data_IF_590598192197
#
_entry.id   IF_590598192197
#
_cell.length_a   1.000
_cell.length_b   1.000
_cell.length_c   1.000
_cell.angle_alpha   90.00
_cell.angle_beta   90.00
_cell.angle_gamma   90.00
#
_symmetry.space_group_name_H-M   'P 1'
#
loop_
_entity.id
_entity.type
_entity.pdbx_description
1 polymer ?
#
# COMPACT_ATOMS: atom_id res chain seq x y z
N UNK A 1 -9.93 3.01 -34.82
CA UNK A 1 -10.27 4.45 -34.96
C UNK A 1 -9.61 5.27 -36.26
N UNK A 2 -9.97 5.99 -37.30
CA UNK A 2 -9.55 6.69 -38.34
C UNK A 2 -8.33 7.61 -37.94
N UNK A 3 -6.80 7.30 -38.65
CA UNK A 3 -5.40 7.97 -38.00
C UNK A 3 -5.72 9.36 -38.45
N UNK A 4 -6.87 9.96 -39.21
CA UNK A 4 -7.34 11.38 -39.17
C UNK A 4 -7.88 11.99 -38.16
N UNK A 5 -8.98 11.21 -37.59
CA UNK A 5 -9.82 11.76 -36.26
C UNK A 5 -8.79 11.83 -35.04
N UNK A 6 -7.65 10.62 -35.15
CA UNK A 6 -7.13 10.74 -33.64
C UNK A 6 -5.81 11.89 -33.73
N UNK A 7 -5.47 12.23 -35.36
CA UNK A 7 -4.61 13.58 -35.36
C UNK A 7 -5.75 14.56 -35.31
N UNK A 8 -6.76 15.09 -35.24
CA UNK A 8 -7.83 15.86 -35.08
C UNK A 8 -7.78 16.35 -33.59
N UNK A 9 -8.12 15.39 -33.07
CA UNK A 9 -8.46 15.27 -31.55
C UNK A 9 -7.27 15.36 -30.86
N UNK A 10 -6.50 15.07 -30.78
CA UNK A 10 -4.58 15.51 -30.82
C UNK A 10 -4.54 17.46 -30.78
N UNK A 11 -4.86 17.24 -32.33
CA UNK A 11 -4.57 19.30 -32.19
C UNK A 11 -5.32 19.65 -31.28
N UNK A 12 -6.87 19.34 -31.52
CA UNK A 12 -7.63 20.23 -30.62
C UNK A 12 -7.53 20.13 -29.23
N UNK A 13 -7.01 18.90 -28.45
CA UNK A 13 -6.53 18.30 -27.51
C UNK A 13 -5.34 19.48 -26.46
N UNK A 14 -4.71 19.86 -27.59
CA UNK A 14 -3.48 20.82 -27.68
C UNK A 14 -3.76 22.25 -27.45
N UNK A 15 -5.22 23.12 -28.17
CA UNK A 15 -5.59 23.63 -28.21
C UNK A 15 -6.59 24.11 -26.94
N UNK A 16 -6.79 23.18 -26.41
CA UNK A 16 -7.68 23.34 -25.08
C UNK A 16 -6.78 23.38 -23.87
N UNK A 17 -5.96 22.36 -23.71
CA UNK A 17 -5.27 22.29 -22.48
C UNK A 17 -3.23 22.29 -22.54
N UNK A 18 -2.97 22.97 -23.64
CA UNK A 18 -1.73 23.06 -23.96
C UNK A 18 -1.64 23.95 -23.34
N UNK A 19 -0.25 24.34 -23.14
CA UNK A 19 0.69 26.15 -22.85
C UNK A 19 -0.14 27.01 -23.52
N UNK A 20 -0.47 27.30 -24.75
CA UNK A 20 -1.07 28.33 -25.93
C UNK A 20 -2.33 27.97 -26.01
N UNK A 21 -3.44 27.65 -25.02
CA UNK A 21 -4.72 27.16 -24.93
C UNK A 21 -5.37 28.25 -25.36
N UNK A 22 -6.00 28.39 -26.69
CA UNK A 22 -6.81 29.08 -27.50
C UNK A 22 -8.19 28.83 -27.85
N UNK A 23 -8.61 27.59 -27.87
CA UNK A 23 -9.80 26.90 -28.16
C UNK A 23 -11.11 27.50 -27.46
N UNK A 24 -10.93 28.28 -26.52
CA UNK A 24 -12.04 29.25 -25.99
C UNK A 24 -12.66 30.67 -26.83
N UNK A 25 -11.69 31.03 -27.75
CA UNK A 25 -11.69 31.82 -28.45
C UNK A 25 -12.90 31.42 -29.89
N UNK A 26 -13.42 30.11 -30.31
CA UNK A 26 -13.32 29.16 -31.00
C UNK A 26 -14.62 28.44 -30.71
N UNK A 27 -15.75 28.77 -30.46
CA UNK A 27 -17.18 27.55 -30.48
C UNK A 27 -17.44 26.37 -31.21
N UNK A 28 -16.70 26.85 -32.35
CA UNK A 28 -16.88 25.65 -33.88
C UNK A 28 -15.88 24.24 -32.98
N UNK A 29 -14.46 24.67 -32.97
CA UNK A 29 -13.67 23.80 -32.61
C UNK A 29 -13.74 23.09 -30.87
N UNK A 30 -14.56 24.26 -30.01
CA UNK A 30 -14.99 23.52 -28.79
C UNK A 30 -15.70 22.31 -28.79
N UNK A 31 -16.96 22.73 -29.59
CA UNK A 31 -18.07 21.62 -30.35
C UNK A 31 -17.65 20.48 -30.39
N UNK A 32 -16.74 21.16 -31.68
CA UNK A 32 -16.17 19.49 -32.35
C UNK A 32 -15.16 18.69 -31.48
N UNK A 33 -14.07 19.38 -30.57
CA UNK A 33 -13.42 18.48 -29.36
C UNK A 33 -14.28 17.88 -28.88
N UNK A 34 -16.10 18.65 -28.27
CA UNK A 34 -16.73 17.59 -27.36
C UNK A 34 -17.20 16.30 -27.73
N UNK A 35 -17.69 16.52 -29.28
CA UNK A 35 -18.23 15.25 -29.96
C UNK A 35 -16.65 14.46 -29.98
N UNK A 36 -15.31 14.34 -30.33
CA UNK A 36 -14.40 13.45 -30.58
C UNK A 36 -14.35 13.20 -28.92
N UNK A 37 -14.30 13.87 -27.85
CA UNK A 37 -13.86 13.00 -26.46
C UNK A 37 -15.04 12.38 -25.58
N UNK A 38 -16.24 12.22 -26.64
CA UNK A 38 -17.28 12.19 -26.41
C UNK A 38 -17.59 10.76 -26.68
N UNK A 39 -16.94 10.26 -28.51
CA UNK A 39 -16.53 9.17 -28.95
C UNK A 39 -15.20 8.23 -28.67
N UNK A 40 -14.24 8.95 -28.18
CA UNK A 40 -13.25 8.36 -27.47
C UNK A 40 -13.42 7.44 -26.70
N UNK A 41 -13.95 8.19 -25.61
CA UNK A 41 -14.89 7.91 -24.32
C UNK A 41 -15.16 6.66 -24.25
N UNK A 42 -16.81 6.54 -25.39
CA UNK A 42 -17.46 5.71 -26.34
C UNK A 42 -16.77 4.31 -26.49
N UNK A 43 -15.42 4.85 -27.50
CA UNK A 43 -14.52 3.46 -27.84
C UNK A 43 -14.18 2.88 -26.78
N UNK A 44 -13.63 3.65 -25.77
CA UNK A 44 -12.86 2.94 -24.75
C UNK A 44 -13.83 2.25 -23.71
N UNK A 45 -14.34 2.40 -23.07
CA UNK A 45 -15.66 2.02 -22.37
C UNK A 45 -16.14 0.81 -23.48
N UNK A 46 -16.42 0.77 -24.99
CA UNK A 46 -16.36 -0.97 -25.77
C UNK A 46 -15.47 -1.78 -25.58
N UNK A 47 -14.22 -1.48 -25.69
CA UNK A 47 -12.87 -1.89 -25.86
C UNK A 47 -12.72 -2.51 -24.52
N UNK A 48 -13.31 -2.03 -23.30
CA UNK A 48 -13.32 -2.73 -21.61
C UNK A 48 -14.38 -4.01 -21.55
N UNK A 49 -15.24 -3.46 -22.70
CA UNK A 49 -16.34 -4.75 -22.52
C UNK A 49 -15.50 -6.28 -22.14
N UNK A 50 -15.83 -7.10 -21.65
CA UNK A 50 -15.63 -8.60 -22.09
C UNK A 50 -16.21 -9.06 -22.76
N UNK A 51 -14.91 -9.54 -23.80
CA UNK A 51 -15.96 -9.95 -25.27
C UNK A 51 -17.02 -11.38 -24.39
N UNK A 52 -17.88 -11.17 -24.66
CA UNK A 52 -19.06 -12.38 -24.40
C UNK A 52 -18.56 -13.57 -25.01
N UNK A 53 -18.21 -14.70 -23.66
CA UNK A 53 -18.23 -16.03 -24.77
C UNK A 53 -18.87 -16.81 -25.32
N UNK A 54 -17.92 -17.16 -26.46
CA UNK A 54 -18.68 -17.76 -27.45
C UNK A 54 -19.30 -19.30 -26.71
N UNK A 55 -20.32 -19.76 -26.85
CA UNK A 55 -21.36 -20.70 -25.94
C UNK A 55 -20.54 -22.07 -26.05
N UNK A 56 -19.90 -22.56 -24.83
CA UNK A 56 -19.10 -23.61 -24.23
C UNK A 56 -20.04 -25.06 -24.39
N UNK A 57 -20.00 -26.22 -25.54
CA UNK A 57 -20.67 -27.42 -25.72
C UNK A 57 -20.87 -27.71 -24.12
N UNK A 58 -21.62 -28.50 -23.56
CA UNK A 58 -21.99 -28.79 -22.22
C UNK A 58 -21.56 -30.40 -21.60
N UNK A 59 -20.79 -30.36 -20.21
CA UNK A 59 -20.57 -31.67 -20.05
C UNK A 59 -21.38 -32.87 -19.47
N UNK A 60 -21.03 -33.84 -19.81
CA UNK A 60 -21.47 -35.47 -19.38
C UNK A 60 -20.55 -35.79 -18.00
N UNK A 61 -22.14 -36.53 -17.31
CA UNK A 61 -21.57 -36.63 -15.76
C UNK A 61 -20.62 -38.03 -15.80
N UNK A 62 -19.28 -37.77 -14.64
CA UNK A 62 -18.74 -38.54 -13.49
C UNK A 62 -18.96 -39.79 -13.34
N UNK A 63 -18.47 -40.97 -13.36
CA UNK A 63 -18.26 -42.46 -13.12
C UNK A 63 -17.46 -42.24 -11.85
N UNK A 64 -17.97 -42.55 -10.47
CA UNK A 64 -17.12 -42.81 -9.38
C UNK A 64 -16.58 -44.14 -8.96
N UNK A 65 -14.95 -44.28 -8.32
CA UNK A 65 -14.98 -45.06 -7.95
C UNK A 65 -14.26 -44.93 -6.77
N UNK A 66 -14.35 -45.67 -5.84
CA UNK A 66 -13.86 -45.88 -4.29
C UNK A 66 -13.02 -46.67 -3.75
N UNK A 67 -12.17 -46.76 -3.51
CA UNK A 67 -11.08 -47.68 -2.44
C UNK A 67 -10.56 -46.73 -1.56
N UNK A 68 -10.90 -47.36 -0.56
CA UNK A 68 -10.49 -46.98 1.02
C UNK A 68 -9.42 -47.38 1.00
N UNK A 69 -8.44 -46.73 2.59
CA UNK A 69 -7.85 -47.54 3.79
C UNK A 69 -7.14 -46.63 4.29
N UNK A 70 -7.30 -45.82 5.69
CA UNK A 70 -6.55 -46.02 6.83
C UNK A 70 -5.41 -45.03 6.57
N UNK A 71 -5.79 -43.71 8.04
CA UNK A 71 -4.76 -43.81 8.83
C UNK A 71 -4.11 -45.12 10.11
N UNK A 72 -3.14 -44.19 10.69
CA UNK A 72 -3.10 -43.74 11.98
C UNK A 72 -1.37 -43.12 12.13
N UNK A 73 -1.45 -41.90 12.66
CA UNK A 73 0.01 -41.03 13.30
C UNK A 73 0.82 -41.35 14.35
N UNK A 74 1.50 -41.11 15.22
CA UNK A 74 3.06 -40.45 14.81
C UNK A 74 3.81 -41.10 15.92
N UNK A 75 5.02 -41.20 15.35
CA UNK A 75 6.20 -42.09 16.41
C UNK A 75 7.08 -41.24 16.35
N UNK A 76 7.66 -40.49 17.15
CA UNK A 76 8.76 -39.67 17.31
C UNK A 76 9.98 -40.92 17.45
N UNK A 77 11.08 -39.91 17.12
CA UNK A 77 12.79 -40.84 18.16
C UNK A 77 13.45 -39.86 17.59
N UNK A 78 13.91 -39.98 19.18
CA UNK A 78 15.60 -39.55 20.27
C UNK A 78 16.88 -40.00 19.15
N UNK A 79 17.75 -38.81 19.53
CA UNK A 79 18.76 -38.81 19.02
C UNK A 79 19.58 -40.10 20.30
N UNK A 80 20.18 -41.34 19.88
CA UNK A 80 21.40 -41.73 21.21
C UNK A 80 22.43 -42.43 19.79
N UNK A 81 23.52 -42.05 19.91
CA UNK A 81 24.51 -43.10 19.54
C UNK A 81 25.38 -42.75 20.87
N UNK A 82 25.66 -44.35 21.82
CA UNK A 82 26.20 -43.85 23.05
C UNK A 82 27.82 -43.59 23.02
N UNK A 83 28.70 -44.10 24.68
CA UNK A 83 29.51 -43.83 25.25
C UNK A 83 30.47 -45.10 25.18
N UNK A 84 31.77 -45.18 24.50
CA UNK A 84 32.57 -45.67 25.67
C UNK A 84 34.14 -44.90 25.70
N UNK A 85 34.55 -44.95 27.35
CA UNK A 85 35.24 -44.17 27.34
C UNK A 85 36.79 -44.93 27.68
N UNK A 86 37.91 -44.94 27.92
CA UNK A 86 38.70 -44.76 29.07
C UNK A 86 39.18 -43.46 29.62
N UNK A 87 39.37 -43.32 31.12
CA UNK A 87 39.55 -42.53 32.04
C UNK A 87 40.93 -42.60 32.21
N UNK A 88 42.09 -41.46 32.11
CA UNK A 88 43.09 -41.03 33.14
C UNK A 88 43.96 -40.35 32.51
N UNK A 89 44.92 -39.34 33.32
CA UNK A 89 45.89 -38.64 32.99
C UNK A 89 45.31 -37.06 32.62
N UNK A 90 46.01 -36.53 33.80
CA UNK A 90 45.90 -34.70 33.85
C UNK A 90 47.42 -34.66 33.08
N UNK A 91 47.80 -34.17 32.32
CA UNK A 91 49.02 -33.49 31.84
C UNK A 91 48.70 -32.06 31.09
N UNK A 92 49.56 -31.21 31.57
CA UNK A 92 49.52 -29.66 31.28
C UNK A 92 49.38 -29.53 29.68
N UNK A 93 48.68 -28.46 29.19
CA UNK A 93 48.23 -27.60 28.28
C UNK A 93 49.59 -26.74 27.80
N UNK A 94 50.19 -27.51 26.69
CA UNK A 94 50.52 -25.93 25.93
C UNK A 94 50.22 -25.00 25.93
N UNK A 95 50.48 -23.95 26.16
CA UNK A 95 50.28 -22.60 26.02
C UNK A 95 50.38 -21.96 24.33
N UNK A 96 49.21 -21.83 23.45
CA UNK A 96 49.32 -20.99 22.10
C UNK A 96 50.35 -20.16 21.89
N UNK A 97 51.32 -19.84 21.21
CA UNK A 97 52.12 -18.71 20.94
C UNK A 97 51.67 -17.53 20.18
N UNK A 98 51.50 -16.46 21.24
CA UNK A 98 50.72 -15.09 21.05
C UNK A 98 50.85 -14.42 19.59
N UNK A 99 51.61 -14.56 18.53
CA UNK A 99 51.36 -14.70 17.16
C UNK A 99 49.98 -14.79 16.33
N UNK A 100 50.25 -16.02 16.69
CA UNK A 100 48.74 -16.81 16.24
C UNK A 100 47.30 -15.86 16.05
N UNK A 101 47.46 -15.44 18.06
CA UNK A 101 45.82 -14.92 17.89
C UNK A 101 46.36 -13.50 17.63
N UNK A 102 46.91 -12.90 17.26
CA UNK A 102 46.82 -11.38 16.95
C UNK A 102 46.44 -11.33 15.30
N UNK A 103 46.98 -12.77 14.38
CA UNK A 103 46.69 -13.28 13.07
C UNK A 103 44.96 -13.76 12.99
N UNK A 104 44.70 -13.87 13.94
CA UNK A 104 43.06 -14.44 14.60
C UNK A 104 42.34 -12.97 14.61
N UNK A 105 42.55 -11.62 15.37
CA UNK A 105 41.49 -10.88 15.70
C UNK A 105 41.92 -9.65 14.52
N UNK A 106 42.95 -10.00 13.63
CA UNK A 106 43.18 -9.49 12.14
C UNK A 106 42.00 -9.86 11.39
N UNK A 107 41.46 -11.34 11.23
CA UNK A 107 40.58 -11.39 10.38
C UNK A 107 39.48 -11.11 11.08
N UNK A 108 39.47 -11.74 12.29
CA UNK A 108 37.99 -10.89 12.20
C UNK A 108 37.65 -9.51 12.51
N UNK A 109 38.63 -8.46 12.79
CA UNK A 109 37.98 -6.92 12.22
C UNK A 109 38.18 -7.22 10.40
N UNK A 110 38.47 -7.64 9.77
CA UNK A 110 38.32 -7.11 8.50
C UNK A 110 36.64 -7.97 8.29
N UNK A 111 36.26 -9.15 8.78
CA UNK A 111 35.37 -9.93 8.53
C UNK A 111 34.29 -8.60 8.95
N UNK A 112 34.00 -8.33 10.32
CA UNK A 112 33.25 -7.23 10.77
C UNK A 112 33.06 -6.28 9.91
N UNK A 113 34.10 -5.51 9.28
CA UNK A 113 34.67 -4.61 8.76
C UNK A 113 33.21 -4.77 7.22
N UNK A 114 33.89 -5.50 6.91
CA UNK A 114 32.89 -6.10 5.53
C UNK A 114 31.54 -6.28 5.91
N UNK A 115 31.12 -7.14 6.76
CA UNK A 115 29.81 -7.14 7.44
C UNK A 115 28.89 -5.82 7.79
N UNK A 116 29.42 -4.62 7.98
CA UNK A 116 29.25 -3.28 8.26
C UNK A 116 29.03 -2.72 6.94
N UNK A 117 29.91 -2.89 5.99
CA UNK A 117 29.82 -2.23 4.99
C UNK A 117 28.59 -2.75 3.80
N UNK A 118 28.54 -4.34 3.98
CA UNK A 118 27.87 -5.16 2.94
C UNK A 118 26.02 -4.41 3.84
N UNK A 119 26.43 -4.45 4.80
CA UNK A 119 25.15 -3.79 5.47
C UNK A 119 24.48 -2.54 5.28
N UNK A 120 25.55 -1.67 5.57
CA UNK A 120 25.48 -0.22 5.10
C UNK A 120 25.00 0.00 3.28
N UNK A 121 24.98 -1.15 2.45
CA UNK A 121 24.74 -0.92 1.63
C UNK A 121 23.62 -1.05 0.75
N UNK A 122 23.21 -2.27 1.57
CA UNK A 122 21.71 -2.65 1.19
C UNK A 122 20.59 -1.88 1.72
N UNK A 123 20.89 -1.24 2.74
CA UNK A 123 19.90 -0.38 3.67
C UNK A 123 19.58 0.97 3.06
N UNK A 124 20.71 1.47 2.44
CA UNK A 124 20.86 2.78 1.36
C UNK A 124 19.70 2.71 -0.02
N UNK A 125 20.33 1.73 -0.24
CA UNK A 125 19.28 1.24 -2.07
C UNK A 125 18.02 1.59 -1.85
N UNK A 126 17.07 1.42 -0.97
CA UNK A 126 15.91 1.71 -0.43
C UNK A 126 15.10 2.90 -0.43
N UNK A 127 16.52 4.01 -0.13
CA UNK A 127 15.90 5.20 -0.11
C UNK A 127 15.58 6.04 -1.48
N UNK A 128 15.71 5.71 -2.11
CA UNK A 128 15.83 6.30 -3.64
C UNK A 128 15.07 6.98 -4.77
N UNK A 129 13.56 6.74 -4.01
CA UNK A 129 12.20 7.07 -4.62
C UNK A 129 11.76 8.22 -3.44
N UNK A 130 12.47 8.59 -2.67
CA UNK A 130 12.09 10.25 -1.43
C UNK A 130 11.85 11.64 -2.95
N UNK A 131 10.36 11.37 -3.17
CA UNK A 131 10.52 12.62 -3.79
C UNK A 131 10.85 14.01 -2.76
N UNK A 132 11.53 14.90 -3.61
CA UNK A 132 12.18 15.90 -2.59
C UNK A 132 11.42 16.98 -1.43
N UNK A 133 11.37 16.40 -0.60
CA UNK A 133 10.92 17.02 0.74
C UNK A 133 11.77 18.27 0.89
N UNK A 134 10.57 19.70 1.14
CA UNK A 134 11.64 20.88 1.24
C UNK A 134 12.34 20.78 2.83
N UNK A 135 13.68 21.27 2.34
CA UNK A 135 14.42 20.72 3.15
C UNK A 135 13.81 20.93 5.33
N UNK A 136 12.81 21.76 5.46
CA UNK A 136 12.64 22.13 6.54
C UNK A 136 11.20 21.31 6.93
N UNK A 137 10.90 20.34 5.91
CA UNK A 137 9.93 19.44 6.19
C UNK A 137 10.42 18.13 7.25
N UNK A 138 9.37 18.17 8.26
CA UNK A 138 9.49 17.39 9.51
C UNK A 138 8.46 15.97 9.29
N UNK A 139 8.69 15.08 8.68
CA UNK A 139 7.92 13.98 8.44
C UNK A 139 8.41 13.21 9.73
N UNK A 140 6.82 12.94 10.77
CA UNK A 140 7.16 12.04 12.15
C UNK A 140 5.99 10.78 12.00
N UNK A 141 7.12 9.57 12.44
CA UNK A 141 5.42 8.50 12.58
C UNK A 141 4.64 8.64 13.48
N UNK A 142 4.14 8.44 13.96
CA UNK A 142 3.20 9.07 15.16
C UNK A 142 2.21 7.56 15.50
N UNK A 143 2.03 6.92 15.09
CA UNK A 143 1.64 5.50 15.58
C UNK A 143 1.04 4.44 14.39
N UNK A 144 0.70 3.39 14.48
CA UNK A 144 0.30 2.13 13.35
C UNK A 144 -0.47 1.46 13.94
N UNK A 145 -2.11 1.98 13.08
CA UNK A 145 -3.37 1.20 13.59
C UNK A 145 -3.28 0.06 13.60
N UNK A 146 -3.89 -0.80 14.56
CA UNK A 146 -4.07 -1.92 13.98
C UNK A 146 -5.55 -2.89 13.79
N UNK A 147 -5.37 -3.59 13.00
CA UNK A 147 -6.70 -4.21 12.40
C UNK A 147 -7.20 -4.79 13.76
N UNK A 148 -8.74 -4.36 13.59
CA UNK A 148 -9.73 -5.10 14.90
C UNK A 148 -10.56 -6.24 14.35
N UNK A 149 -10.59 -5.93 13.35
CA UNK A 149 -11.90 -7.10 12.85
C UNK A 149 -13.47 -6.56 13.20
N UNK A 150 -13.47 -5.87 13.52
CA UNK A 150 -14.81 -5.09 13.42
C UNK A 150 -15.62 -4.80 12.45
N UNK A 151 -17.02 -5.07 12.40
CA UNK A 151 -17.71 -4.94 10.68
C UNK A 151 -17.82 -4.19 10.57
N UNK A 152 -17.52 -3.93 9.28
CA UNK A 152 -17.48 -2.47 8.23
C UNK A 152 -19.03 -1.83 8.03
N UNK A 153 -18.80 -0.56 7.99
CA UNK A 153 -20.53 -0.23 7.57
C UNK A 153 -21.64 -0.60 6.39
N UNK A 154 -22.44 -1.18 6.72
CA UNK A 154 -23.35 -1.79 5.57
C UNK A 154 -23.35 -0.75 4.21
N UNK A 155 -23.36 0.34 4.04
CA UNK A 155 -23.00 1.06 2.72
C UNK A 155 -21.83 0.85 2.22
N UNK A 156 -20.49 0.33 2.70
CA UNK A 156 -19.44 0.30 2.43
C UNK A 156 -19.49 -1.20 1.87
N UNK A 157 -20.25 -1.59 2.61
CA UNK A 157 -20.20 -3.92 1.83
C UNK A 157 -20.55 -3.67 -0.02
N UNK A 158 -21.41 -2.72 0.15
CA UNK A 158 -21.64 -2.83 -1.21
C UNK A 158 -20.89 -2.37 -2.26
N UNK A 159 -19.80 -1.37 -1.29
CA UNK A 159 -18.49 -0.70 -2.33
C UNK A 159 -17.41 -1.81 -2.88
N UNK A 160 -17.37 -2.80 -1.92
CA UNK A 160 -16.35 -3.81 -2.26
C UNK A 160 -16.88 -5.31 -1.95
N UNK A 161 -16.14 -5.92 -3.20
CA UNK A 161 -16.33 -7.22 -3.57
C UNK A 161 -15.37 -8.14 -2.69
N UNK A 162 -14.76 -7.36 -2.37
CA UNK A 162 -13.53 -8.32 -1.27
C UNK A 162 -13.88 -8.20 0.38
N UNK A 163 -12.75 -8.42 1.27
CA UNK A 163 -12.64 -8.22 2.44
C UNK A 163 -12.59 -7.29 3.00
N UNK A 164 -13.49 -6.32 3.46
CA UNK A 164 -13.12 -4.87 3.58
C UNK A 164 -12.46 -5.46 5.47
N UNK A 165 -11.71 -4.13 5.54
CA UNK A 165 -10.74 -4.55 7.14
C UNK A 165 -10.91 -3.21 7.75
N UNK A 166 -11.23 -3.06 8.66
CA UNK A 166 -11.51 -2.11 10.23
C UNK A 166 -10.05 -2.21 10.80
N UNK A 167 -9.96 -1.04 10.93
CA UNK A 167 -8.43 -0.82 11.73
C UNK A 167 -8.98 0.16 13.51
N UNK A 168 -8.04 0.20 14.32
CA UNK A 168 -8.30 1.00 15.49
C UNK A 168 -8.24 2.57 15.09
N UNK A 169 -9.18 3.04 15.82
CA UNK A 169 -9.76 4.28 15.81
C UNK A 169 -8.55 5.24 16.24
N UNK A 170 -8.42 6.16 15.11
CA UNK A 170 -7.47 7.45 15.52
C UNK A 170 -8.12 8.77 15.92
N UNK A 171 -8.54 9.34 17.42
CA UNK A 171 -9.07 9.88 17.78
C UNK A 171 -10.17 10.88 16.97
N UNK A 172 -11.20 9.91 17.29
CA UNK A 172 -12.66 10.11 16.67
C UNK A 172 -12.42 9.68 14.87
N UNK A 173 -11.23 9.50 14.60
CA UNK A 173 -11.55 9.20 13.06
C UNK A 173 -11.05 7.08 12.75
N UNK A 174 -12.35 6.89 12.24
CA UNK A 174 -11.83 5.96 12.15
C UNK A 174 -11.49 5.32 10.47
N UNK A 175 -10.67 4.58 10.33
CA UNK A 175 -9.62 4.32 8.96
C UNK A 175 -10.39 2.75 8.63
N UNK A 176 -10.79 2.36 7.27
CA UNK A 176 -11.41 1.19 6.73
C UNK A 176 -10.88 0.84 5.30
N UNK A 177 -10.24 -0.20 5.16
CA UNK A 177 -9.53 -0.70 3.97
C UNK A 177 -10.64 -1.42 2.91
N UNK A 178 -10.98 -1.41 2.24
CA UNK A 178 -11.59 -1.94 1.00
C UNK A 178 -10.76 -2.25 -0.08
N UNK A 179 -11.43 -3.29 -1.10
CA UNK A 179 -11.07 -3.77 -1.98
C UNK A 179 -11.92 -3.22 -3.28
N UNK A 180 -11.44 -2.22 -4.27
CA UNK A 180 -12.48 -2.14 -5.48
C UNK A 180 -12.47 -2.44 -6.69
N UNK A 181 -13.94 -3.71 -6.94
CA UNK A 181 -13.23 -4.52 -7.79
C UNK A 181 -13.77 -3.70 -9.43
N UNK A 182 -14.10 -2.57 -9.59
CA UNK A 182 -14.09 -1.89 -11.01
C UNK A 182 -13.05 -0.68 -10.70
N UNK A 183 -12.32 -0.79 -9.71
CA UNK A 183 -10.82 -0.01 -10.05
C UNK A 183 -9.53 -1.30 -10.75
N UNK A 184 -9.00 -0.68 -11.74
CA UNK A 184 -7.71 -1.49 -12.34
C UNK A 184 -6.61 -1.98 -11.88
N UNK A 185 -6.33 -3.28 -12.13
CA UNK A 185 -5.29 -3.51 -10.74
C UNK A 185 -6.43 -4.01 -9.12
N UNK A 186 -5.85 -4.87 -8.61
CA UNK A 186 -6.59 -5.42 -7.38
C UNK A 186 -6.23 -3.89 -6.56
N UNK A 187 -6.94 -2.86 -6.60
CA UNK A 187 -6.83 -1.66 -5.98
C UNK A 187 -7.52 -1.63 -4.65
N UNK A 188 -6.79 -1.45 -3.54
CA UNK A 188 -7.26 -1.12 -2.28
C UNK A 188 -7.20 0.02 -1.91
N UNK A 189 -8.58 0.60 -1.74
CA UNK A 189 -8.43 1.94 -0.89
C UNK A 189 -8.82 2.11 0.48
N UNK A 190 -7.76 3.07 1.24
CA UNK A 190 -8.60 3.24 2.56
C UNK A 190 -9.31 4.40 2.68
N UNK A 191 -10.06 4.42 3.42
CA UNK A 191 -11.18 5.40 3.58
C UNK A 191 -11.11 5.94 5.04
N UNK A 192 -11.17 7.05 5.13
CA UNK A 192 -11.06 7.81 6.53
C UNK A 192 -12.46 8.82 6.69
N UNK A 193 -13.02 8.31 7.73
CA UNK A 193 -14.28 9.20 8.40
C UNK A 193 -14.55 9.06 9.49
N UNK A 194 -15.91 9.66 10.24
CA UNK A 194 -16.15 10.06 11.54
C UNK A 194 -16.07 8.91 12.13
N UNK A 195 -16.15 8.28 13.35
CA UNK A 195 -16.88 7.05 13.90
C UNK A 195 -18.33 7.28 14.20
N UNK A 196 -19.06 9.12 14.18
CA UNK A 196 -20.38 9.41 14.36
C UNK A 196 -20.92 9.45 13.39
N UNK A 197 -20.34 9.05 11.93
CA UNK A 197 -20.74 9.12 10.81
C UNK A 197 -20.83 8.18 10.16
N UNK A 198 -20.17 6.56 10.78
CA UNK A 198 -20.65 5.53 10.77
C UNK A 198 -21.53 4.45 10.46
N UNK A 199 -22.78 5.29 10.81
CA UNK A 199 -24.25 4.20 11.10
C UNK A 199 -24.85 5.67 10.25
N UNK A 200 -24.79 6.62 9.35
CA UNK A 200 -25.44 7.59 8.26
C UNK A 200 -24.59 6.86 6.61
N UNK A 201 -23.92 6.08 6.90
CA UNK A 201 -23.04 5.84 5.89
C UNK A 201 -24.06 4.98 4.82
N UNK A 202 -24.99 5.10 4.14
CA UNK A 202 -25.70 4.09 3.47
C UNK A 202 -25.05 4.13 1.91
N UNK A 203 -25.15 2.73 1.38
CA UNK A 203 -24.86 2.59 0.08
C UNK A 203 -24.94 3.23 -0.88
N UNK A 204 -25.73 4.25 -1.00
CA UNK A 204 -25.93 5.16 -2.29
C UNK A 204 -25.25 6.52 -1.60
N UNK A 205 -24.49 6.61 -0.34
CA UNK A 205 -24.08 8.14 0.67
C UNK A 205 -22.87 7.70 1.30
N UNK A 206 -21.95 7.57 0.28
CA UNK A 206 -20.56 7.63 2.07
C UNK A 206 -20.20 8.96 2.07
N UNK A 207 -19.97 9.43 2.80
CA UNK A 207 -19.68 10.26 3.57
C UNK A 207 -18.31 9.98 4.82
N UNK A 208 -16.78 10.61 4.16
CA UNK A 208 -15.77 10.78 4.75
C UNK A 208 -14.55 11.75 4.04
N UNK A 209 -14.28 11.69 5.72
CA UNK A 209 -12.58 12.74 5.29
C UNK A 209 -12.19 12.91 4.13
N UNK A 210 -12.22 11.63 3.12
CA UNK A 210 -11.66 11.37 1.96
C UNK A 210 -11.00 10.04 1.78
N UNK A 211 -10.35 9.59 0.65
CA UNK A 211 -10.52 8.21 -0.11
C UNK A 211 -8.74 8.41 -0.56
N UNK A 212 -8.14 6.98 -0.80
CA UNK A 212 -7.24 7.26 -1.31
C UNK A 212 -6.77 5.60 -1.68
N UNK A 213 -6.26 5.37 -2.90
CA UNK A 213 -6.23 4.02 -3.45
C UNK A 213 -4.70 3.42 -3.36
N UNK A 214 -4.20 2.32 -3.86
CA UNK A 214 -3.18 1.11 -3.97
C UNK A 214 -3.00 2.54 -5.52
N UNK A 215 -1.52 1.87 -5.90
CA UNK A 215 -1.56 2.37 -7.65
C UNK A 215 -0.20 1.44 -7.84
N UNK A 216 -0.10 0.35 -8.35
CA UNK A 216 0.76 -0.69 -8.23
C UNK A 216 1.62 -1.01 -7.67
N UNK A 217 2.59 -0.60 -7.32
CA UNK A 217 3.57 -0.70 -6.33
C UNK A 217 3.60 0.30 -5.12
N UNK A 218 2.84 1.43 -5.16
CA UNK A 218 2.28 2.13 -4.02
C UNK A 218 1.15 1.72 -3.13
N UNK A 219 1.22 1.99 -1.75
CA UNK A 219 0.48 1.84 -0.87
C UNK A 219 -1.01 2.46 -1.17
N UNK A 220 -1.79 1.93 -0.44
CA UNK A 220 -3.18 2.85 -0.55
C UNK A 220 -2.65 3.95 1.03
N UNK A 221 -2.94 5.52 0.33
CA UNK A 221 -2.09 5.87 1.02
C UNK A 221 -3.81 7.71 1.33
N UNK A 222 -3.54 8.39 1.90
CA UNK A 222 -4.40 9.14 2.15
C UNK A 222 -3.68 10.78 2.92
N UNK A 223 -3.37 11.85 2.42
CA UNK A 223 -3.31 13.17 3.22
C UNK A 223 -4.29 14.10 3.16
N UNK A 224 -4.54 14.34 4.52
CA UNK A 224 -5.69 15.37 4.72
C UNK A 224 -4.96 16.83 5.80
N UNK A 225 -5.54 17.84 5.61
CA UNK A 225 -5.14 18.90 6.50
C UNK A 225 -6.06 19.08 8.11
N UNK A 226 -6.12 18.82 8.81
CA UNK A 226 -7.03 19.02 9.63
C UNK A 226 -7.44 20.03 9.68
N UNK A 227 -9.07 20.14 9.73
CA UNK A 227 -10.00 21.29 9.41
C UNK A 227 -10.97 20.99 10.55
N UNK A 228 -12.17 22.16 10.77
CA UNK A 228 -13.20 22.89 11.32
C UNK A 228 -13.94 21.04 11.71
N UNK A 229 -13.94 20.51 10.01
CA UNK A 229 -15.27 19.36 10.32
C UNK A 229 -14.26 18.07 10.86
N UNK A 230 -13.86 18.18 11.22
CA UNK A 230 -12.96 17.05 12.15
C UNK A 230 -13.55 16.63 13.43
N UNK A 231 -13.01 15.64 13.43
CA UNK A 231 -13.23 15.09 15.31
C UNK A 231 -12.54 15.54 16.43
N UNK A 232 -13.33 16.46 17.38
CA UNK A 232 -13.01 17.22 18.51
C UNK A 232 -11.88 17.13 19.26
N UNK A 233 -11.90 15.09 19.40
CA UNK A 233 -10.62 14.55 19.80
C UNK A 233 -8.94 14.97 19.01
N UNK A 234 -9.85 14.61 17.70
CA UNK A 234 -8.40 14.59 16.72
C UNK A 234 -8.26 16.60 16.83
N UNK A 235 -9.02 17.58 16.59
CA UNK A 235 -8.38 18.73 16.66
C UNK A 235 -7.44 19.39 18.08
N UNK A 236 -8.08 18.62 19.29
CA UNK A 236 -7.64 18.51 20.77
C UNK A 236 -6.06 18.42 20.52
N UNK A 237 -5.84 17.30 19.64
CA UNK A 237 -4.38 16.56 19.49
C UNK A 237 -3.97 17.01 18.47
N UNK A 238 -4.68 17.50 17.61
CA UNK A 238 -3.71 17.73 16.62
C UNK A 238 -4.39 19.74 15.46
N UNK A 239 -4.16 20.44 16.44
CA UNK A 239 -4.45 21.98 15.76
C UNK A 239 -5.23 21.90 14.02
N UNK A 240 -6.53 22.54 13.94
CA UNK A 240 -6.29 22.86 12.71
C UNK A 240 -5.27 23.57 11.46
N UNK A 241 -4.92 23.28 10.80
CA UNK A 241 -4.19 23.57 9.97
C UNK A 241 -2.69 22.36 10.17
N UNK A 242 -2.86 20.94 10.84
CA UNK A 242 -1.75 20.07 10.83
C UNK A 242 -2.10 19.18 10.10
N UNK A 243 -0.55 19.07 9.19
CA UNK A 243 -1.10 17.65 7.65
C UNK A 243 -0.73 16.44 8.45
N UNK A 244 -1.95 15.27 8.15
CA UNK A 244 -1.74 14.36 8.72
C UNK A 244 -1.42 13.29 7.34
N UNK A 245 -0.72 11.85 6.96
CA UNK A 245 -1.21 10.92 6.54
C UNK A 245 -1.17 9.73 7.20
N UNK A 246 -2.10 8.75 6.31
CA UNK A 246 -2.31 7.57 6.36
C UNK A 246 -1.89 6.82 5.13
N UNK A 247 -1.31 5.71 5.71
CA UNK A 247 -0.83 4.54 4.50
C UNK A 247 -0.69 3.28 5.19
N UNK A 248 -1.57 2.61 4.47
CA UNK A 248 -1.69 1.06 4.36
C UNK A 248 -0.96 0.45 4.68
N UNK A 249 -0.61 -0.17 5.11
CA UNK A 249 0.50 -1.70 5.04
C UNK A 249 0.22 -2.99 5.16
N UNK A 250 0.88 -4.25 5.12
CA UNK A 250 0.43 -5.14 5.25
C UNK A 250 -0.54 -5.41 6.68
N UNK A 251 0.76 -4.92 7.77
CA UNK A 251 -0.10 -5.24 9.23
C UNK A 251 -0.76 -4.44 9.66
N UNK A 252 -1.34 -3.17 8.97
CA UNK A 252 -1.89 -1.88 9.77
C UNK A 252 -1.74 -0.59 8.95
N UNK A 253 -2.49 0.33 9.27
CA UNK A 253 -2.18 1.67 8.89
C UNK A 253 -1.40 2.47 9.55
N UNK A 254 -0.27 3.06 8.90
CA UNK A 254 1.10 3.90 9.40
C UNK A 254 0.37 5.37 9.55
N UNK A 255 0.09 6.46 10.41
CA UNK A 255 -0.56 7.46 10.76
C UNK A 255 1.27 8.45 10.86
N UNK A 256 1.09 9.41 9.66
CA UNK A 256 2.43 10.44 9.65
C UNK A 256 2.03 11.84 10.11
N UNK A 257 2.73 12.54 10.43
CA UNK A 257 2.65 13.86 11.29
C UNK A 257 3.44 14.80 10.26
N UNK A 258 3.11 16.27 9.36
CA UNK A 258 3.89 16.90 8.39
C UNK A 258 3.48 17.91 9.70
N UNK A 259 4.77 18.28 10.31
CA UNK A 259 4.98 19.51 10.56
C UNK A 259 5.17 20.91 9.33
N UNK A 260 4.03 21.64 10.04
CA UNK A 260 4.42 22.96 8.99
C UNK A 260 5.45 23.93 8.66
N UNK A 261 6.12 24.14 7.52
CA UNK A 261 7.21 24.64 7.16
C UNK A 261 6.99 26.47 8.66
N UNK A 262 7.79 26.59 9.49
CA UNK A 262 7.52 27.44 10.28
C UNK A 262 7.82 29.20 9.29
N UNK A 263 7.10 29.06 8.30
CA UNK A 263 7.00 30.82 7.83
C UNK A 263 7.22 31.70 8.92
N UNK A 264 8.26 32.37 9.51
CA UNK A 264 8.63 33.79 10.12
C UNK A 264 7.72 34.78 9.10
N UNK A 265 6.66 34.90 9.06
CA UNK A 265 6.23 36.01 8.56
C UNK A 265 7.18 37.24 9.40
N UNK A 266 8.41 37.25 7.95
CA UNK A 266 9.12 38.77 7.96
C UNK A 266 7.86 39.91 8.28
N UNK A 267 8.05 40.69 9.11
CA UNK A 267 7.12 42.09 9.51
C UNK A 267 7.49 43.31 8.11
#
# INVERSE_FOLDING_TARGET
>A
MDDGVTAELRALRARAYGPDADIAADPVATSRLAELEAADRAAAAAALRPREPEPEPEPEPEVVDEVAALFPEPVGSTPDAREDAPADERTATPRPPKRLLLTWAGSLALVAVLAVAVTSFTTARSAATATTLPDDAQITHVTTLLPTGADVPDGLQDFSDGPARSFETFFGVETIEVSVPWLPGDSTCILLMSTEQRDENSSNSWSGYGQGCSAGAFPASLSFVVADEHPEQLRERYPVGTALQFVARETGVDVFLSEAPTTEATD
#
